data_IF_807153199929
#
_entry.id   IF_807153199929
#
_cell.length_a   1.000
_cell.length_b   1.000
_cell.length_c   1.000
_cell.angle_alpha   90.00
_cell.angle_beta   90.00
_cell.angle_gamma   90.00
#
_symmetry.space_group_name_H-M   'P 1'
#
loop_
_entity.id
_entity.type
_entity.pdbx_description
1 polymer ?
#
# COMPACT_ATOMS: atom_id res chain seq x y z
N UNK A 1 43.66 -37.86 22.25
CA UNK A 1 42.53 -37.49 22.29
C UNK A 1 42.10 -36.62 21.90
N UNK A 2 40.74 -37.07 20.92
CA UNK A 2 39.83 -36.21 20.45
C UNK A 2 38.83 -35.81 21.54
N UNK A 3 38.61 -34.30 21.66
CA UNK A 3 38.23 -33.70 22.92
C UNK A 3 36.42 -33.36 21.76
N UNK A 4 35.33 -34.09 22.11
CA UNK A 4 34.57 -33.61 21.15
C UNK A 4 33.89 -32.57 21.71
N UNK A 5 33.40 -31.34 20.89
CA UNK A 5 33.00 -30.27 21.18
C UNK A 5 31.57 -30.30 21.76
N UNK A 6 30.52 -31.42 21.72
CA UNK A 6 29.40 -31.43 22.12
C UNK A 6 29.42 -31.42 23.60
N UNK A 7 30.25 -31.80 24.62
CA UNK A 7 30.21 -31.84 26.12
C UNK A 7 30.66 -30.29 26.77
N UNK A 8 30.69 -29.74 26.25
CA UNK A 8 31.62 -28.54 26.58
C UNK A 8 29.99 -27.49 27.05
N UNK A 9 29.22 -27.71 25.99
CA UNK A 9 27.61 -27.37 26.01
C UNK A 9 27.16 -27.30 27.11
N UNK A 10 27.29 -28.24 27.27
CA UNK A 10 26.15 -29.07 28.66
C UNK A 10 26.69 -28.82 30.57
N UNK A 11 27.61 -28.09 30.58
CA UNK A 11 28.77 -28.17 31.65
C UNK A 11 28.55 -26.08 31.95
N UNK A 12 27.73 -25.41 31.06
CA UNK A 12 27.54 -23.88 31.68
C UNK A 12 26.13 -23.62 32.09
N UNK A 13 25.40 -24.38 32.02
CA UNK A 13 23.88 -24.49 32.20
C UNK A 13 23.53 -24.71 33.95
N UNK A 14 25.04 -25.01 34.97
CA UNK A 14 24.30 -25.50 36.31
C UNK A 14 25.17 -25.04 37.47
N UNK A 15 25.33 -23.50 37.29
CA UNK A 15 25.95 -23.25 38.55
C UNK A 15 25.26 -21.32 38.45
N UNK A 16 24.31 -20.95 38.14
CA UNK A 16 24.15 -19.64 39.21
C UNK A 16 22.88 -19.62 39.45
N UNK A 17 22.00 -20.22 40.66
CA UNK A 17 20.99 -19.75 41.49
C UNK A 17 21.38 -18.92 42.37
N UNK A 18 21.09 -17.58 41.86
CA UNK A 18 21.37 -16.52 42.60
C UNK A 18 20.32 -15.33 42.34
N UNK A 19 19.48 -15.39 43.47
CA UNK A 19 18.58 -14.71 43.35
C UNK A 19 18.72 -12.92 43.06
N UNK A 20 17.85 -12.79 42.04
CA UNK A 20 17.17 -11.53 41.57
C UNK A 20 15.90 -11.75 40.85
N UNK A 21 15.51 -10.74 41.44
CA UNK A 21 13.76 -10.60 40.80
C UNK A 21 13.75 -9.98 39.57
N UNK A 22 13.76 -10.95 38.55
CA UNK A 22 13.36 -10.32 37.30
C UNK A 22 11.94 -10.68 37.26
N UNK A 23 11.38 -9.62 36.89
CA UNK A 23 9.74 -9.31 36.97
C UNK A 23 9.91 -9.99 35.17
N UNK A 24 9.38 -11.25 35.22
CA UNK A 24 9.12 -11.66 33.62
C UNK A 24 7.64 -10.73 33.08
N UNK A 25 8.32 -9.58 32.44
CA UNK A 25 7.51 -8.81 31.49
C UNK A 25 6.81 -9.88 31.11
N UNK A 26 5.66 -9.44 30.99
CA UNK A 26 4.45 -10.72 30.07
C UNK A 26 4.91 -10.02 28.41
N UNK A 27 5.71 -10.59 27.79
CA UNK A 27 5.76 -10.28 26.59
C UNK A 27 4.10 -10.98 26.11
N UNK A 28 3.42 -9.89 25.88
CA UNK A 28 2.28 -9.96 25.07
C UNK A 28 2.13 -10.95 23.96
N UNK A 29 1.83 -12.07 23.76
CA UNK A 29 2.22 -12.99 22.51
C UNK A 29 1.85 -11.31 21.42
N UNK A 30 3.08 -11.63 20.41
CA UNK A 30 2.50 -10.85 19.13
C UNK A 30 1.82 -11.35 18.92
N UNK A 31 0.51 -10.72 18.31
CA UNK A 31 -0.34 -10.89 17.58
C UNK A 31 0.14 -11.44 16.31
N UNK A 32 0.02 -12.52 16.12
CA UNK A 32 -0.03 -13.33 14.59
C UNK A 32 -0.98 -13.05 14.44
N UNK A 33 -1.22 -12.32 12.93
CA UNK A 33 -2.52 -11.89 12.79
C UNK A 33 -2.66 -10.59 10.93
N UNK A 34 -1.54 -11.10 10.92
CA UNK A 34 -1.21 -10.71 9.05
C UNK A 34 -2.11 -12.22 8.21
N UNK A 35 -3.10 -11.96 7.68
CA UNK A 35 -4.01 -12.74 7.20
C UNK A 35 -3.00 -12.67 5.90
N UNK A 36 -1.96 -13.45 5.38
CA UNK A 36 -1.73 -13.37 4.45
C UNK A 36 -1.76 -14.18 3.05
N UNK A 37 -3.55 -13.98 3.04
CA UNK A 37 -4.03 -14.49 1.67
C UNK A 37 -4.37 -13.26 1.36
N UNK A 38 -4.43 -13.72 -0.32
CA UNK A 38 -4.69 -12.48 -1.73
C UNK A 38 -6.12 -12.38 -1.45
N UNK A 39 -6.42 -11.09 -1.54
CA UNK A 39 -8.08 -10.97 -1.47
C UNK A 39 -8.40 -10.01 -2.67
N UNK A 40 -8.93 -10.33 -3.91
CA UNK A 40 -8.92 -9.36 -4.69
C UNK A 40 -10.91 -8.84 -4.14
N UNK A 41 -10.57 -7.10 -4.85
CA UNK A 41 -11.65 -6.07 -4.97
C UNK A 41 -12.46 -6.98 -6.20
N UNK A 42 -13.00 -6.04 -6.80
CA UNK A 42 -14.16 -6.31 -7.87
C UNK A 42 -12.94 -6.42 -9.04
N UNK A 43 -13.64 -7.77 -9.99
CA UNK A 43 -12.48 -8.31 -10.69
C UNK A 43 -13.19 -7.53 -12.02
N UNK A 44 -12.56 -7.15 -12.95
CA UNK A 44 -12.82 -6.84 -14.36
C UNK A 44 -12.96 -7.75 -15.36
N UNK A 45 -14.07 -7.69 -15.76
CA UNK A 45 -13.87 -8.72 -17.16
C UNK A 45 -13.82 -8.26 -18.30
N UNK A 46 -13.36 -8.67 -19.11
CA UNK A 46 -13.04 -8.78 -20.90
C UNK A 46 -13.85 -9.91 -21.31
N UNK A 47 -14.81 -10.12 -22.32
CA UNK A 47 -15.41 -11.08 -23.14
C UNK A 47 -15.74 -12.12 -22.13
N UNK A 48 -15.86 -12.05 -20.72
CA UNK A 48 -16.41 -12.84 -19.71
C UNK A 48 -14.97 -13.87 -19.15
N UNK A 49 -13.60 -13.07 -19.31
CA UNK A 49 -12.85 -13.63 -18.87
C UNK A 49 -12.30 -12.58 -17.57
N UNK A 50 -11.45 -12.71 -16.34
CA UNK A 50 -11.12 -11.87 -15.76
C UNK A 50 -9.81 -11.23 -16.41
N UNK A 51 -9.84 -9.84 -16.28
CA UNK A 51 -8.62 -9.06 -17.01
C UNK A 51 -7.90 -8.76 -15.77
N UNK A 52 -8.31 -8.00 -14.71
CA UNK A 52 -7.92 -7.08 -13.83
C UNK A 52 -8.53 -7.35 -12.89
N UNK A 53 -8.13 -6.91 -11.16
CA UNK A 53 -8.82 -6.61 -10.04
C UNK A 53 -8.84 -4.66 -10.19
N UNK A 54 -9.79 -4.33 -9.27
CA UNK A 54 -9.74 -2.81 -8.75
C UNK A 54 -8.57 -2.71 -8.04
N UNK A 55 -8.54 -3.68 -6.39
CA UNK A 55 -7.87 -3.81 -5.74
C UNK A 55 -6.85 -5.22 -5.47
N UNK A 56 -6.51 -5.49 -4.43
CA UNK A 56 -6.21 -6.67 -3.88
C UNK A 56 -5.56 -6.27 -2.70
N UNK A 57 -5.45 -7.20 -2.04
CA UNK A 57 -5.02 -6.96 -0.31
C UNK A 57 -4.03 -8.28 -0.02
N UNK A 58 -3.03 -8.13 0.90
CA UNK A 58 -2.17 -8.81 0.89
C UNK A 58 -1.08 -8.19 2.07
N UNK A 59 -0.71 -9.38 3.67
CA UNK A 59 0.04 -8.67 4.57
C UNK A 59 -0.12 -7.68 5.07
N UNK A 60 -1.79 -7.13 4.95
CA UNK A 60 -2.10 -5.53 5.26
C UNK A 60 -1.37 -4.30 4.58
N UNK A 61 -1.72 -4.69 3.84
CA UNK A 61 -1.33 -3.78 2.74
C UNK A 61 -3.06 -4.29 1.63
N UNK A 62 -3.11 -2.46 0.83
CA UNK A 62 -3.91 -2.74 -0.58
C UNK A 62 -2.95 -2.03 -1.24
N UNK A 63 -2.76 -2.94 -2.67
CA UNK A 63 -2.62 -2.12 -3.75
C UNK A 63 -3.94 -1.59 -4.53
N UNK A 64 -4.41 -0.30 -4.87
CA UNK A 64 -5.10 -0.08 -5.94
C UNK A 64 -4.68 0.35 -7.15
N UNK A 65 -5.57 -0.74 -8.61
CA UNK A 65 -5.22 -0.29 -9.74
C UNK A 65 -5.36 0.99 -9.93
N UNK A 66 -5.13 1.62 -11.35
CA UNK A 66 -4.90 2.76 -11.45
C UNK A 66 -6.33 3.47 -12.39
N UNK A 67 -6.63 4.72 -11.72
CA UNK A 67 -7.84 4.85 -11.86
C UNK A 67 -7.61 6.38 -12.51
N UNK A 68 -8.58 6.58 -13.92
CA UNK A 68 -8.33 7.28 -14.79
C UNK A 68 -10.17 8.74 -15.19
N UNK A 69 -9.96 9.14 -16.22
CA UNK A 69 -11.32 10.29 -16.00
C UNK A 69 -11.82 10.37 -17.58
N UNK A 70 -12.71 9.67 -17.40
CA UNK A 70 -12.87 9.19 -18.94
C UNK A 70 -14.41 10.34 -19.50
N UNK A 71 -14.13 11.45 -19.16
CA UNK A 71 -14.92 12.58 -19.96
C UNK A 71 -14.48 13.19 -20.56
N UNK A 72 -15.10 14.37 -21.30
CA UNK A 72 -14.20 15.42 -22.01
C UNK A 72 -14.07 16.38 -20.51
N UNK A 73 -12.78 17.10 -20.02
CA UNK A 73 -12.56 18.12 -18.80
C UNK A 73 -10.98 18.66 -19.30
N UNK A 74 -10.72 19.59 -18.29
CA UNK A 74 -9.14 19.62 -17.93
C UNK A 74 -8.75 18.84 -17.13
N UNK A 75 -7.02 18.94 -16.89
CA UNK A 75 -6.47 18.31 -15.98
C UNK A 75 -7.11 18.71 -14.58
N UNK A 76 -7.28 19.83 -14.22
CA UNK A 76 -7.93 19.89 -12.73
C UNK A 76 -8.79 18.99 -12.76
N UNK A 77 -10.50 19.11 -13.30
CA UNK A 77 -11.55 18.19 -12.89
C UNK A 77 -11.13 17.12 -13.22
N UNK A 78 -10.48 16.36 -14.25
CA UNK A 78 -9.62 14.70 -14.18
C UNK A 78 -9.10 14.77 -13.34
N UNK A 79 -8.19 15.32 -12.46
CA UNK A 79 -7.08 14.88 -11.22
C UNK A 79 -8.52 14.80 -10.04
N UNK A 80 -9.08 15.55 -9.46
CA UNK A 80 -10.35 15.76 -8.79
C UNK A 80 -11.12 14.55 -9.36
N UNK A 81 -11.58 14.51 -9.81
CA UNK A 81 -12.03 12.83 -10.10
C UNK A 81 -11.31 11.46 -9.87
N UNK A 82 -10.09 11.84 -10.58
CA UNK A 82 -9.44 10.25 -10.31
C UNK A 82 -8.75 10.19 -8.52
N UNK A 83 -8.42 11.47 -8.04
CA UNK A 83 -8.39 11.25 -6.75
C UNK A 83 -9.99 10.90 -5.56
N UNK A 84 -10.82 11.18 -6.06
CA UNK A 84 -12.33 10.82 -5.59
C UNK A 84 -12.35 9.34 -5.84
N UNK A 85 -12.27 8.85 -6.99
CA UNK A 85 -12.71 7.19 -7.24
C UNK A 85 -11.57 6.65 -6.52
N UNK A 86 -10.04 7.31 -6.42
CA UNK A 86 -9.14 6.39 -5.42
C UNK A 86 -9.75 6.25 -4.07
N UNK A 87 -9.74 7.46 -3.74
CA UNK A 87 -10.48 7.39 -2.23
C UNK A 87 -11.28 6.28 -1.93
N UNK A 88 -12.92 6.46 -2.67
CA UNK A 88 -13.45 5.39 -2.75
C UNK A 88 -13.05 3.94 -2.93
N UNK A 89 -12.24 3.96 -3.95
CA UNK A 89 -11.47 2.40 -4.00
C UNK A 89 -10.80 2.04 -2.59
N UNK A 90 -9.87 2.98 -1.87
CA UNK A 90 -9.13 3.34 -0.79
C UNK A 90 -10.21 2.71 0.27
N UNK A 91 -11.34 3.10 0.72
CA UNK A 91 -12.70 3.52 1.98
C UNK A 91 -13.44 1.48 1.74
N UNK A 92 -13.90 1.54 0.37
CA UNK A 92 -14.07 -0.17 0.07
C UNK A 92 -12.99 -1.18 0.64
N UNK A 93 -11.95 -0.98 0.07
CA UNK A 93 -11.02 -1.73 0.86
C UNK A 93 -10.47 -2.12 2.22
N UNK A 94 -11.04 -0.60 2.92
CA UNK A 94 -10.50 -0.40 4.25
C UNK A 94 -9.56 -0.09 4.69
N UNK A 95 -8.84 0.85 3.80
CA UNK A 95 -8.34 1.97 3.87
C UNK A 95 -8.49 3.39 3.76
N UNK A 96 -8.01 3.94 3.84
CA UNK A 96 -8.41 5.82 3.81
C UNK A 96 -7.08 6.52 3.26
N UNK A 97 -6.99 7.41 3.04
CA UNK A 97 -6.06 8.61 1.67
C UNK A 97 -4.91 9.03 2.60
N UNK A 98 -4.77 8.96 3.81
CA UNK A 98 -4.12 8.91 5.27
C UNK A 98 -2.97 7.90 5.51
N UNK A 99 -3.88 6.74 4.87
CA UNK A 99 -2.94 5.67 5.21
C UNK A 99 -2.20 5.01 3.48
N UNK A 100 -1.90 5.94 2.54
CA UNK A 100 -1.46 5.57 1.86
C UNK A 100 -0.29 5.46 1.26
N UNK A 101 1.02 4.81 1.26
CA UNK A 101 2.77 4.85 1.41
C UNK A 101 3.18 5.12 0.32
N UNK A 102 2.50 4.86 -0.63
CA UNK A 102 2.99 5.08 -2.50
C UNK A 102 1.93 5.51 -3.31
N UNK A 103 2.13 6.59 -4.29
CA UNK A 103 1.23 6.33 -5.34
C UNK A 103 2.21 7.19 -6.79
N UNK A 104 1.80 6.55 -7.94
CA UNK A 104 2.35 6.40 -8.95
C UNK A 104 1.39 7.40 -9.93
N UNK A 105 1.89 8.58 -10.28
CA UNK A 105 1.09 9.87 -10.76
C UNK A 105 1.79 9.19 -12.80
N UNK A 106 0.36 9.13 -13.61
CA UNK A 106 1.38 9.46 -14.69
C UNK A 106 0.25 10.04 -15.42
N UNK A 107 0.83 11.15 -16.40
CA UNK A 107 0.34 12.00 -16.83
C UNK A 107 0.13 11.74 -18.17
N UNK A 108 -0.80 12.48 -18.75
CA UNK A 108 -0.79 12.52 -20.49
C UNK A 108 0.05 13.27 -21.34
N UNK A 109 0.76 14.41 -20.77
CA UNK A 109 1.72 15.65 -21.02
C UNK A 109 1.68 16.51 -19.68
N UNK A 110 3.45 16.39 -19.56
CA UNK A 110 3.91 16.96 -18.32
C UNK A 110 3.95 18.54 -18.17
N UNK A 111 3.11 19.27 -19.33
CA UNK A 111 2.84 20.58 -19.22
C UNK A 111 1.77 20.57 -18.19
N UNK A 112 0.77 19.65 -17.70
CA UNK A 112 -0.57 19.61 -16.81
C UNK A 112 0.28 19.49 -15.40
N UNK A 113 1.55 18.73 -15.27
CA UNK A 113 2.07 19.10 -13.78
C UNK A 113 1.76 19.92 -12.65
N UNK A 114 1.76 21.47 -13.06
CA UNK A 114 1.56 22.63 -11.86
C UNK A 114 0.19 22.36 -11.75
N UNK A 115 -0.77 22.03 -13.04
CA UNK A 115 -2.34 21.75 -12.48
C UNK A 115 -2.52 20.81 -11.58
N UNK A 116 -2.18 19.96 -11.90
CA UNK A 116 -2.55 18.40 -11.16
C UNK A 116 -2.15 18.79 -9.76
N UNK A 117 -0.94 19.34 -9.43
CA UNK A 117 -0.16 19.26 -8.10
C UNK A 117 -1.03 20.39 -7.24
N UNK A 118 -1.81 21.21 -8.25
CA UNK A 118 -2.69 22.32 -7.32
C UNK A 118 -3.90 21.51 -6.82
N UNK A 119 -3.98 20.77 -7.28
CA UNK A 119 -5.59 19.86 -6.62
C UNK A 119 -5.03 18.50 -6.10
N UNK A 120 -3.65 17.89 -6.11
CA UNK A 120 -2.98 16.99 -5.31
C UNK A 120 -2.94 17.08 -3.96
N UNK A 121 -2.63 18.37 -3.84
CA UNK A 121 -1.74 18.77 -2.47
C UNK A 121 -3.13 18.84 -1.45
N UNK A 122 -2.68 18.53 -0.19
CA UNK A 122 -3.17 18.44 1.09
C UNK A 122 -4.71 16.98 0.86
N UNK A 123 -4.32 16.39 -0.61
CA UNK A 123 -5.53 15.52 -0.32
C UNK A 123 -4.78 14.01 0.26
N UNK A 124 -3.57 13.67 1.05
CA UNK A 124 -3.41 12.46 1.67
C UNK A 124 -2.73 13.03 2.93
N UNK A 125 -3.34 14.20 3.61
CA UNK A 125 -3.34 14.68 5.02
C UNK A 125 -1.89 14.93 5.21
N UNK A 126 -1.74 15.46 6.43
CA UNK A 126 -0.19 15.40 7.00
C UNK A 126 0.91 14.79 7.02
N UNK A 127 1.12 13.66 6.55
CA UNK A 127 1.77 12.38 6.33
C UNK A 127 1.77 11.69 4.72
N UNK A 128 1.53 12.44 3.50
CA UNK A 128 1.82 12.43 2.53
C UNK A 128 2.86 11.27 1.80
N UNK A 129 1.95 10.31 1.08
CA UNK A 129 2.98 9.33 0.58
C UNK A 129 4.49 9.67 -0.13
N UNK A 130 5.42 8.70 -0.51
CA UNK A 130 5.95 8.99 -1.47
C UNK A 130 5.62 8.73 -2.84
N UNK A 131 6.31 9.51 -4.17
CA UNK A 131 4.99 10.26 -5.12
C UNK A 131 5.97 9.83 -6.15
N UNK A 132 6.07 9.38 -7.46
CA UNK A 132 6.47 9.03 -8.55
C UNK A 132 6.02 9.49 -9.46
N UNK A 133 5.95 10.66 -10.42
CA UNK A 133 5.23 11.30 -11.34
C UNK A 133 5.94 11.55 -12.78
N UNK A 134 5.31 10.65 -13.69
CA UNK A 134 6.12 11.15 -15.05
C UNK A 134 4.96 11.16 -16.51
N UNK A 135 5.07 11.25 -17.61
CA UNK A 135 4.55 11.62 -18.60
C UNK A 135 4.52 10.22 -19.32
N UNK A 136 3.31 9.66 -19.92
CA UNK A 136 2.89 8.22 -20.68
C UNK A 136 3.49 8.82 -22.01
N UNK A 137 4.34 7.87 -22.69
CA UNK A 137 4.18 8.57 -23.94
C UNK A 137 3.30 7.35 -24.81
N UNK A 138 2.73 8.28 -25.73
CA UNK A 138 1.55 7.48 -26.70
C UNK A 138 0.32 7.54 -25.90
N UNK A 139 0.00 8.55 -24.67
CA UNK A 139 -1.08 8.77 -23.99
C UNK A 139 -1.26 7.52 -22.44
N UNK A 140 -2.53 7.84 -22.37
CA UNK A 140 -3.50 7.16 -21.20
C UNK A 140 -4.54 6.83 -21.74
N UNK A 141 -4.87 5.18 -21.62
CA UNK A 141 -6.06 4.90 -21.64
C UNK A 141 -7.42 5.64 -21.63
N UNK A 142 -8.55 5.58 -22.86
CA UNK A 142 -10.05 6.51 -22.87
C UNK A 142 -9.66 8.21 -22.61
N UNK A 143 -9.01 8.36 -23.16
CA UNK A 143 -8.06 9.99 -23.22
C UNK A 143 -8.49 10.66 -21.39
N UNK A 144 -8.16 9.93 -21.06
CA UNK A 144 -7.50 10.55 -19.55
C UNK A 144 -6.08 11.16 -19.92
N UNK A 145 -6.52 12.61 -18.74
CA UNK A 145 -5.29 13.37 -19.12
C UNK A 145 -3.95 13.38 -17.66
N UNK A 146 -4.82 12.20 -16.98
CA UNK A 146 -3.85 11.58 -15.52
C UNK A 146 -4.48 10.56 -15.15
N UNK A 147 -3.68 9.22 -14.38
CA UNK A 147 -3.68 7.87 -14.25
C UNK A 147 -3.24 7.99 -12.79
N UNK A 148 -3.69 7.75 -11.20
CA UNK A 148 -3.06 7.23 -10.49
C UNK A 148 -3.56 5.82 -9.92
N UNK A 149 -2.64 5.73 -9.58
CA UNK A 149 -2.60 3.77 -8.48
C UNK A 149 -1.97 4.25 -7.66
N UNK A 150 -2.08 3.51 -6.23
CA UNK A 150 -1.25 3.53 -4.98
C UNK A 150 -1.14 2.46 -4.04
N UNK A 151 -0.30 2.53 -3.38
CA UNK A 151 0.08 0.99 -2.67
C UNK A 151 -0.58 1.74 -0.90
N UNK A 152 -1.77 1.49 -0.22
CA UNK A 152 -1.68 1.93 1.37
C UNK A 152 -1.86 0.83 2.45
N UNK A 153 -1.63 1.25 3.52
CA UNK A 153 -2.19 0.14 5.06
C UNK A 153 -3.32 -0.46 5.30
N UNK A 154 -3.60 -0.67 5.14
CA UNK A 154 -5.29 -1.23 6.04
C UNK A 154 -5.40 -0.71 7.58
N UNK A 155 -6.91 -0.66 7.48
CA UNK A 155 -7.32 -0.50 8.91
C UNK A 155 -6.74 -1.05 9.90
N UNK A 156 -6.20 -0.94 10.90
CA UNK A 156 -6.04 -2.55 11.74
C UNK A 156 -7.31 -2.91 12.35
N UNK A 157 -8.03 -3.95 12.29
CA UNK A 157 -8.76 -4.50 12.65
C UNK A 157 -8.89 -4.75 14.41
#
# INVERSE_FOLDING_TARGET
MKTNRRTIFKRILASTAGVLGLSLANASPLKEGNDNSVKAGDVILDQEIPLFSSSQTYGGLVFIAGKGAHFPGDITAHTKHVLDELKKELEKAGSSMEKVLKVNVYLNDLKDYKAMNEVFRGKFGSNPPVRTTIAAAGGIPGDSLVEIDCIAALNNK
#
